data_IF_690135043761
#
_entry.id   IF_690135043761
#
_cell.length_a   1.000
_cell.length_b   1.000
_cell.length_c   1.000
_cell.angle_alpha   90.00
_cell.angle_beta   90.00
_cell.angle_gamma   90.00
#
_symmetry.space_group_name_H-M   'P 1'
#
loop_
_entity.id
_entity.type
_entity.pdbx_description
1 polymer ?
#
# COMPACT_ATOMS: atom_id res chain seq x y z
N UNK A 1 4.53 -0.16 -11.00
CA UNK A 1 5.03 1.31 -10.54
C UNK A 1 6.13 0.78 -9.29
N UNK A 2 7.36 0.92 -9.34
CA UNK A 2 8.10 1.32 -7.70
C UNK A 2 7.33 1.99 -6.55
N UNK A 3 6.80 1.67 -5.35
CA UNK A 3 6.35 2.31 -4.47
C UNK A 3 7.01 2.76 -3.63
N UNK A 4 6.97 3.94 -2.91
CA UNK A 4 8.12 4.28 -1.46
C UNK A 4 7.49 4.07 -0.43
N UNK A 5 7.70 3.18 0.36
CA UNK A 5 7.52 2.84 2.35
C UNK A 5 8.32 3.40 3.13
N UNK A 6 7.90 4.56 3.85
CA UNK A 6 8.74 4.33 5.41
C UNK A 6 8.67 3.56 6.63
N UNK A 7 9.87 2.57 6.88
CA UNK A 7 9.67 1.73 7.85
C UNK A 7 9.01 2.30 9.27
N UNK A 8 8.10 2.17 10.34
CA UNK A 8 7.32 3.19 11.27
C UNK A 8 8.95 2.49 12.20
N UNK A 9 9.35 1.29 12.28
CA UNK A 9 10.49 1.25 13.19
C UNK A 9 11.18 1.48 13.66
N UNK A 10 12.09 2.10 11.90
CA UNK A 10 13.59 2.57 12.02
C UNK A 10 13.16 4.10 11.20
N UNK A 11 12.48 4.31 10.65
CA UNK A 11 12.54 5.37 9.90
C UNK A 11 13.10 5.26 8.21
N UNK A 12 13.22 3.85 7.86
CA UNK A 12 14.13 3.76 6.77
C UNK A 12 13.17 4.42 5.44
N UNK A 13 13.21 4.16 4.96
CA UNK A 13 12.07 5.10 2.94
C UNK A 13 13.10 3.54 2.36
N UNK A 14 12.78 2.95 1.70
CA UNK A 14 12.62 2.24 0.69
C UNK A 14 11.76 1.77 -0.04
N UNK A 15 12.31 1.48 -1.32
CA UNK A 15 11.91 1.26 -2.19
C UNK A 15 11.41 -0.04 -2.60
N UNK A 16 10.43 -0.90 -2.87
CA UNK A 16 9.31 -2.14 -2.90
C UNK A 16 8.70 -1.91 -4.23
N UNK A 17 8.90 -3.05 -5.30
CA UNK A 17 7.91 -3.17 -6.07
C UNK A 17 5.89 -3.62 -6.20
N UNK A 18 5.56 -3.23 -6.92
CA UNK A 18 3.79 -2.85 -6.24
C UNK A 18 3.41 -4.94 -6.65
N UNK A 19 4.14 -5.82 -6.91
CA UNK A 19 3.83 -7.00 -6.51
C UNK A 19 4.76 -7.26 -5.68
N UNK A 20 5.33 -6.55 -4.63
CA UNK A 20 5.76 -7.31 -3.39
C UNK A 20 4.55 -6.71 -1.80
N UNK A 21 4.03 -5.63 -2.47
CA UNK A 21 2.94 -5.52 -1.88
C UNK A 21 1.83 -5.59 -2.04
N UNK A 22 1.52 -6.61 -3.43
CA UNK A 22 0.00 -7.29 -3.58
C UNK A 22 0.05 -8.07 -2.48
N UNK A 23 0.66 -8.60 -1.35
CA UNK A 23 0.75 -9.05 -0.40
C UNK A 23 0.25 -8.84 0.77
N UNK A 24 0.05 -7.75 1.13
CA UNK A 24 -0.73 -6.51 1.97
C UNK A 24 0.18 -6.23 3.19
N UNK A 25 1.55 -6.90 3.02
CA UNK A 25 2.66 -6.89 3.98
C UNK A 25 4.60 -7.34 3.07
N UNK A 26 5.23 -6.44 3.84
CA UNK A 26 6.89 -6.39 2.75
C UNK A 26 6.91 -6.27 4.40
N UNK A 27 8.67 -6.81 4.18
CA UNK A 27 9.87 -6.78 5.56
C UNK A 27 10.52 -5.42 5.23
N UNK A 28 10.83 -5.01 6.15
CA UNK A 28 11.89 -3.81 6.12
C UNK A 28 13.09 -4.56 6.39
N UNK A 29 14.01 -4.20 5.00
CA UNK A 29 15.46 -4.90 4.41
C UNK A 29 16.56 -4.35 5.88
N UNK A 30 15.81 -3.19 6.23
CA UNK A 30 17.34 -2.42 7.17
C UNK A 30 17.27 -3.17 8.91
N UNK A 31 16.02 -3.37 9.04
CA UNK A 31 15.36 -3.83 10.59
C UNK A 31 14.96 -5.28 11.09
N UNK A 32 14.15 -5.55 9.55
CA UNK A 32 13.33 -6.55 9.88
C UNK A 32 12.12 -6.77 10.61
N UNK A 33 11.56 -5.48 10.35
CA UNK A 33 10.27 -5.20 10.89
C UNK A 33 9.17 -5.19 9.68
N UNK A 34 7.73 -5.81 9.61
CA UNK A 34 7.25 -6.23 9.40
C UNK A 34 6.11 -4.83 8.96
N UNK A 35 6.25 -4.34 7.60
CA UNK A 35 5.21 -2.96 7.03
C UNK A 35 4.24 -3.67 6.49
N UNK A 36 2.74 -3.26 7.12
CA UNK A 36 1.70 -3.46 6.08
C UNK A 36 1.59 -2.36 5.33
N UNK A 37 1.35 -2.99 4.01
CA UNK A 37 1.20 -2.47 3.09
C UNK A 37 -0.44 -2.42 2.45
N UNK A 38 -1.19 -1.25 3.13
CA UNK A 38 -2.60 -1.12 3.09
C UNK A 38 -2.86 -0.85 1.20
N UNK A 39 -2.97 -1.71 0.64
CA UNK A 39 -3.32 -1.77 -0.79
C UNK A 39 -4.49 -1.28 -1.27
N UNK A 40 -4.06 0.09 -1.97
CA UNK A 40 -5.35 1.60 -2.17
C UNK A 40 -6.00 0.56 -2.48
N UNK A 41 -7.63 -0.05 -1.91
CA UNK A 41 -9.07 -0.14 -2.60
C UNK A 41 -9.73 1.05 -1.92
N UNK A 42 -9.50 1.90 -2.24
CA UNK A 42 -10.28 2.91 -2.07
C UNK A 42 -10.76 4.14 -3.48
N UNK A 43 -10.89 3.24 -4.22
CA UNK A 43 -12.01 4.00 -5.32
C UNK A 43 -13.19 2.88 -4.82
N UNK A 44 -13.85 3.02 -3.72
CA UNK A 44 -15.13 3.05 -3.27
C UNK A 44 -15.66 4.22 -4.63
N UNK A 45 -16.23 3.91 -5.75
CA UNK A 45 -16.41 4.47 -6.76
C UNK A 45 -18.18 4.12 -6.32
N UNK A 46 -18.18 5.50 -5.38
CA UNK A 46 -20.02 5.49 -5.25
C UNK A 46 -19.86 6.17 -6.46
N UNK A 47 -20.51 5.74 -7.48
CA UNK A 47 -21.35 6.16 -8.44
C UNK A 47 -22.86 5.69 -8.21
N UNK A 48 -22.91 6.90 -7.50
CA UNK A 48 -24.86 7.18 -7.70
C UNK A 48 -24.91 7.49 -8.78
N UNK A 49 -25.53 6.56 -9.93
CA UNK A 49 -26.24 7.40 -10.39
C UNK A 49 -27.45 6.99 -10.38
N UNK A 50 -28.40 7.58 -9.94
CA UNK A 50 -29.85 7.44 -9.94
C UNK A 50 -30.48 8.26 -10.90
N UNK A 51 -30.28 7.82 -12.41
CA UNK A 51 -31.01 8.40 -13.34
C UNK A 51 -32.40 7.58 -13.84
N UNK A 52 -33.39 7.57 -13.26
CA UNK A 52 -34.60 7.89 -13.64
C UNK A 52 -35.96 8.11 -12.57
N UNK A 53 -36.93 9.06 -13.27
CA UNK A 53 -37.54 9.25 -14.28
C UNK A 53 -37.68 10.40 -14.87
#
# INVERSE_FOLDING_TARGET
MPMELICASCNTKSIFDDDAASGGAVECPKCGSTIRVDGGDELSETMRVDLNE
#
